data_IF_432804735105
#
_entry.id   IF_432804735105
#
_cell.length_a   1.000
_cell.length_b   1.000
_cell.length_c   1.000
_cell.angle_alpha   90.00
_cell.angle_beta   90.00
_cell.angle_gamma   90.00
#
_symmetry.space_group_name_H-M   'P 1'
#
loop_
_entity.id
_entity.type
_entity.pdbx_description
1 polymer ?
#
# COMPACT_ATOMS: atom_id res chain seq x y z
N UNK A 1 -24.19 -15.68 7.76
CA UNK A 1 -22.66 -16.20 7.79
C UNK A 1 -22.24 -16.36 6.75
N UNK A 2 -21.61 -14.74 6.21
CA UNK A 2 -21.23 -15.39 4.43
C UNK A 2 -20.07 -14.07 4.40
N UNK A 3 -19.83 -13.04 5.11
CA UNK A 3 -18.91 -11.92 4.41
C UNK A 3 -17.67 -11.95 4.92
N UNK A 4 -17.27 -12.51 6.15
CA UNK A 4 -15.77 -12.53 6.84
C UNK A 4 -15.18 -13.46 5.45
N UNK A 5 -16.05 -14.54 5.37
CA UNK A 5 -15.18 -15.96 4.53
C UNK A 5 -14.96 -15.32 3.20
N UNK A 6 -15.69 -14.34 2.72
CA UNK A 6 -15.78 -13.80 1.55
C UNK A 6 -14.12 -12.60 1.32
N UNK A 7 -14.48 -12.37 2.87
CA UNK A 7 -13.50 -11.27 2.56
C UNK A 7 -12.15 -11.43 2.64
N UNK A 8 -11.52 -12.80 3.18
CA UNK A 8 -10.38 -13.52 3.35
C UNK A 8 -9.85 -13.74 2.16
N UNK A 9 -10.84 -14.66 1.63
CA UNK A 9 -10.76 -15.01 -0.01
C UNK A 9 -10.14 -14.31 -0.95
N UNK A 10 -10.72 -13.18 -1.02
CA UNK A 10 -10.58 -12.00 -1.60
C UNK A 10 -9.31 -11.25 -1.74
N UNK A 11 -8.57 -11.13 -0.12
CA UNK A 11 -7.61 -10.79 0.55
C UNK A 11 -6.13 -11.98 -0.36
N UNK A 12 -6.90 -12.99 0.25
CA UNK A 12 -5.67 -14.12 -0.32
C UNK A 12 -5.59 -13.87 -1.95
N UNK A 13 -7.10 -14.01 -2.69
CA UNK A 13 -6.98 -13.77 -4.62
C UNK A 13 -5.93 -12.24 -4.34
N UNK A 14 -6.35 -11.07 -4.12
CA UNK A 14 -5.08 -9.91 -3.86
C UNK A 14 -3.69 -10.15 -3.63
N UNK A 15 -3.54 -11.00 -2.33
CA UNK A 15 -1.81 -11.64 -2.30
C UNK A 15 -1.24 -12.13 -3.29
N UNK A 16 -2.26 -13.03 -3.75
CA UNK A 16 -1.27 -14.55 -4.30
C UNK A 16 -1.33 -13.31 -6.34
N UNK A 17 -2.40 -12.42 -6.52
CA UNK A 17 -2.07 -11.18 -7.63
C UNK A 17 -0.81 -10.72 -7.42
N UNK A 18 -0.33 -10.24 -6.10
CA UNK A 18 0.61 -8.83 -5.88
C UNK A 18 2.22 -9.79 -5.83
N UNK A 19 2.50 -11.13 -5.48
CA UNK A 19 2.72 -11.74 -5.79
C UNK A 19 3.50 -12.34 -7.21
N UNK A 20 1.70 -12.93 -8.21
CA UNK A 20 2.58 -12.77 -9.33
C UNK A 20 3.23 -11.75 -10.08
N UNK A 21 2.35 -10.42 -9.83
CA UNK A 21 3.49 -9.13 -10.41
C UNK A 21 5.13 -9.03 -9.55
N UNK A 22 5.16 -9.05 -8.28
CA UNK A 22 6.27 -8.64 -7.86
C UNK A 22 6.79 -9.74 -8.49
N UNK A 23 6.75 -11.00 -9.01
CA UNK A 23 7.73 -11.76 -9.25
C UNK A 23 8.03 -11.35 -11.17
N UNK A 24 7.08 -11.14 -11.58
CA UNK A 24 7.49 -10.32 -13.20
C UNK A 24 8.63 -9.19 -13.05
N UNK A 25 8.15 -8.71 -11.64
CA UNK A 25 9.07 -6.75 -11.59
C UNK A 25 10.76 -7.61 -11.33
N UNK A 26 10.66 -9.15 -10.58
CA UNK A 26 12.18 -9.92 -9.71
C UNK A 26 12.86 -9.95 -11.02
N UNK A 27 12.22 -10.71 -12.17
CA UNK A 27 12.30 -10.98 -12.94
C UNK A 27 12.62 -10.66 -13.97
N UNK A 28 12.51 -9.33 -14.32
CA UNK A 28 12.70 -8.12 -15.50
C UNK A 28 13.75 -7.16 -15.21
N UNK A 29 14.83 -8.02 -15.30
CA UNK A 29 16.83 -6.64 -15.05
C UNK A 29 16.41 -5.33 -15.76
N UNK A 30 15.53 -5.72 -16.79
CA UNK A 30 15.63 -4.35 -17.50
C UNK A 30 14.22 -3.65 -17.53
N UNK A 31 13.74 -4.06 -16.83
CA UNK A 31 12.08 -3.16 -16.87
C UNK A 31 12.16 -1.95 -17.30
N UNK A 32 12.86 -1.02 -16.59
CA UNK A 32 12.73 0.47 -17.10
C UNK A 32 12.85 1.14 -18.36
N UNK A 33 13.78 0.04 -19.23
CA UNK A 33 13.69 0.04 -20.50
C UNK A 33 12.90 0.47 -21.35
N UNK A 34 11.78 -0.68 -20.75
CA UNK A 34 10.43 -0.60 -21.48
C UNK A 34 9.82 0.00 -20.10
N UNK A 35 9.66 1.21 -20.24
CA UNK A 35 8.76 2.47 -19.67
C UNK A 35 7.43 2.24 -19.96
N UNK A 36 6.53 2.13 -20.64
CA UNK A 36 5.62 1.63 -20.87
C UNK A 36 4.90 0.54 -19.87
N UNK A 37 5.53 -0.76 -20.20
CA UNK A 37 5.63 -1.79 -19.04
C UNK A 37 5.71 -1.93 -17.58
N UNK A 38 6.64 -1.24 -17.54
CA UNK A 38 6.95 -0.96 -16.01
C UNK A 38 6.51 0.35 -15.56
N UNK A 39 5.60 0.97 -16.30
CA UNK A 39 4.31 1.85 -15.54
C UNK A 39 3.23 1.18 -15.28
N UNK A 40 3.04 0.19 -16.47
CA UNK A 40 1.90 -0.96 -15.92
C UNK A 40 1.86 -1.95 -14.77
N UNK A 41 3.07 -2.24 -14.73
CA UNK A 41 3.38 -3.61 -13.72
C UNK A 41 3.57 -2.54 -12.38
N UNK A 42 3.87 -1.84 -12.19
CA UNK A 42 3.89 -0.99 -10.67
C UNK A 42 2.81 -0.49 -10.31
N UNK A 43 2.44 0.07 -11.59
CA UNK A 43 1.08 0.99 -11.31
C UNK A 43 -0.39 -0.25 -10.48
N UNK A 44 -0.05 -1.17 -11.36
CA UNK A 44 -0.77 -2.72 -10.58
C UNK A 44 -0.67 -2.90 -9.37
N UNK A 45 0.99 -2.85 -9.04
CA UNK A 45 2.06 -3.13 -8.06
C UNK A 45 1.10 -2.64 -6.77
N UNK A 46 1.07 -1.18 -6.98
CA UNK A 46 0.64 -0.17 -6.25
C UNK A 46 -1.09 -0.30 -6.22
N UNK A 47 -1.74 -0.72 -6.61
CA UNK A 47 -3.05 -1.03 -6.68
C UNK A 47 -3.45 -1.94 -5.69
N UNK A 48 -2.67 -3.11 -5.85
CA UNK A 48 -2.93 -4.35 -5.02
C UNK A 48 -2.34 -3.90 -3.89
N UNK A 49 -1.00 -3.41 -3.50
CA UNK A 49 -0.93 -2.98 -2.10
C UNK A 49 -1.41 -1.87 -1.74
N UNK A 50 -2.76 -0.58 -1.91
CA UNK A 50 -3.44 -0.37 -1.51
C UNK A 50 -4.31 -1.10 -1.00
N UNK A 51 -4.96 -1.81 -1.95
CA UNK A 51 -6.22 -2.52 -1.89
C UNK A 51 -6.10 -3.88 -0.81
N UNK A 52 -5.23 -3.96 -0.35
CA UNK A 52 -4.81 -5.51 0.54
C UNK A 52 -4.40 -4.16 1.82
N UNK A 53 -4.22 -3.65 2.04
CA UNK A 53 -3.99 -2.62 3.15
C UNK A 53 -5.41 -1.93 3.73
N UNK A 54 -6.54 -1.27 2.64
CA UNK A 54 -7.50 -1.42 3.21
C UNK A 54 -8.45 -2.79 3.47
N UNK A 55 -7.96 -3.88 2.81
CA UNK A 55 -9.32 -5.05 3.26
C UNK A 55 -8.80 -5.43 4.47
N UNK A 56 -7.16 -5.02 4.95
CA UNK A 56 -6.81 -5.71 6.20
C UNK A 56 -6.96 -4.61 7.10
N UNK A 57 -7.55 -3.35 6.64
CA UNK A 57 -8.03 -2.25 7.95
C UNK A 57 -9.34 -2.74 7.86
N UNK A 58 -10.27 -3.28 7.33
CA UNK A 58 -11.17 -3.55 7.14
C UNK A 58 -11.91 -4.66 8.32
N UNK A 59 -10.54 -5.67 8.30
CA UNK A 59 -10.76 -6.87 9.26
C UNK A 59 -10.52 -6.57 10.30
N UNK A 60 -11.94 -6.76 11.20
CA UNK A 60 -12.39 -6.69 12.34
C UNK A 60 -11.57 -8.04 12.84
N UNK A 61 -10.26 -7.96 13.67
CA UNK A 61 -9.77 -8.65 14.35
C UNK A 61 -10.84 -9.68 15.94
N UNK A 62 -11.79 -9.11 15.85
CA UNK A 62 -12.42 -9.50 17.31
C UNK A 62 -13.70 -10.10 16.91
N UNK A 63 -14.13 -10.11 15.43
CA UNK A 63 -14.90 -11.14 14.60
C UNK A 63 -14.35 -11.97 14.44
N UNK A 64 -13.26 -11.99 14.27
CA UNK A 64 -12.64 -13.46 13.42
C UNK A 64 -12.24 -14.99 14.19
N UNK A 65 -12.91 -15.84 14.32
CA UNK A 65 -12.65 -16.93 14.34
C UNK A 65 -11.38 -17.37 14.46
N UNK A 66 -10.60 -18.17 16.00
CA UNK A 66 -9.59 -18.68 16.10
C UNK A 66 -8.52 -19.45 14.84
N UNK A 67 -9.50 -20.26 14.10
CA UNK A 67 -8.59 -20.69 12.89
C UNK A 67 -8.91 -19.68 11.41
N UNK A 68 -9.25 -18.83 11.44
CA UNK A 68 -9.33 -17.77 10.33
C UNK A 68 -7.99 -17.31 11.12
N UNK A 69 -7.84 -16.21 12.15
CA UNK A 69 -6.46 -16.11 12.22
C UNK A 69 -5.43 -16.44 11.80
N UNK A 70 -5.44 -17.29 12.21
CA UNK A 70 -3.90 -18.42 11.80
C UNK A 70 -3.66 -18.58 10.02
N UNK A 71 -4.73 -18.25 9.53
CA UNK A 71 -5.12 -17.81 8.23
C UNK A 71 -4.89 -16.74 7.81
N UNK A 72 -5.02 -15.67 8.31
CA UNK A 72 -4.80 -14.29 8.24
C UNK A 72 -3.19 -13.88 8.54
N UNK A 73 -2.62 -14.60 9.88
CA UNK A 73 -1.47 -14.19 9.98
C UNK A 73 -0.13 -14.70 8.69
N UNK A 74 -0.71 -16.12 8.34
CA UNK A 74 -0.34 -16.55 7.05
C UNK A 74 -0.04 -15.28 5.92
N UNK A 75 -1.13 -14.96 5.70
CA UNK A 75 -1.86 -14.10 4.68
C UNK A 75 -1.05 -12.79 4.70
N UNK A 76 -0.81 -12.08 5.72
CA UNK A 76 -0.15 -10.99 6.45
C UNK A 76 1.42 -11.33 6.26
N UNK A 77 1.83 -12.22 6.21
CA UNK A 77 3.34 -13.01 6.08
C UNK A 77 3.46 -12.65 4.53
N UNK A 78 2.83 -13.15 4.12
CA UNK A 78 3.02 -13.52 2.72
C UNK A 78 3.35 -12.05 1.84
N UNK A 79 2.26 -11.12 2.14
CA UNK A 79 2.13 -9.67 1.90
C UNK A 79 3.47 -9.08 2.00
N UNK A 80 3.80 -9.20 3.44
CA UNK A 80 4.96 -8.80 4.04
C UNK A 80 6.32 -9.25 3.05
N UNK A 81 6.22 -10.11 3.03
CA UNK A 81 7.23 -10.94 1.65
C UNK A 81 7.16 -10.33 0.26
N UNK A 82 6.27 -10.08 -0.14
CA UNK A 82 5.69 -9.43 -1.45
C UNK A 82 5.58 -8.18 -1.82
N UNK A 83 5.27 -7.18 -1.02
CA UNK A 83 5.81 -5.90 -0.40
C UNK A 83 6.89 -5.19 -0.15
N UNK A 84 7.10 -4.97 1.66
CA UNK A 84 8.12 -4.38 1.89
C UNK A 84 9.07 -5.23 1.78
N UNK A 85 9.35 -6.89 2.12
CA UNK A 85 10.54 -6.72 2.08
C UNK A 85 11.28 -7.59 0.57
N UNK A 86 10.08 -7.23 -0.37
CA UNK A 86 10.62 -7.38 -1.78
C UNK A 86 11.52 -5.64 -2.16
N UNK A 87 10.66 -4.95 -2.08
CA UNK A 87 11.00 -3.18 -1.83
C UNK A 87 12.42 -2.78 -1.41
N UNK A 88 12.56 -3.54 -0.68
CA UNK A 88 14.06 -3.55 -0.03
C UNK A 88 14.96 -4.16 -0.65
N UNK A 89 14.84 -4.93 -1.90
CA UNK A 89 15.88 -5.49 -2.82
C UNK A 89 15.71 -4.44 -4.14
N UNK A 90 14.80 -3.35 -4.27
CA UNK A 90 14.91 -2.72 -5.47
C UNK A 90 16.00 -1.89 -5.40
N UNK A 91 16.57 -1.05 -6.84
CA UNK A 91 17.58 -0.21 -6.76
C UNK A 91 16.70 1.27 -6.91
N UNK A 92 17.42 2.01 -6.62
CA UNK A 92 17.47 3.62 -6.73
C UNK A 92 16.53 4.28 -7.72
N UNK A 93 16.83 3.80 -9.04
CA UNK A 93 15.88 3.99 -10.27
C UNK A 93 14.52 3.39 -10.06
N UNK A 94 14.31 2.06 -9.85
CA UNK A 94 13.00 1.22 -9.65
C UNK A 94 12.33 2.08 -8.21
N UNK A 95 12.92 2.54 -7.62
CA UNK A 95 12.13 3.09 -6.29
C UNK A 95 11.70 4.70 -6.56
N UNK A 96 12.46 5.01 -7.30
CA UNK A 96 12.45 6.11 -7.77
C UNK A 96 10.94 6.35 -8.92
N UNK A 97 10.81 5.82 -9.61
CA UNK A 97 9.70 5.37 -10.83
C UNK A 97 8.41 4.93 -10.02
N UNK A 98 8.42 4.17 -8.78
CA UNK A 98 7.59 3.46 -8.13
C UNK A 98 6.68 4.94 -7.75
N UNK A 99 7.93 5.53 -6.59
CA UNK A 99 7.29 6.83 -5.88
C UNK A 99 6.95 7.39 -6.93
N UNK A 100 7.00 7.94 -8.10
CA UNK A 100 6.57 8.79 -8.87
C UNK A 100 5.22 8.31 -9.08
N UNK A 101 5.41 7.34 -9.60
CA UNK A 101 3.83 6.54 -9.51
C UNK A 101 2.32 7.41 -8.85
N UNK A 102 3.47 6.43 -7.35
CA UNK A 102 2.41 6.40 -6.28
C UNK A 102 2.15 7.93 -5.96
N UNK A 103 2.91 9.00 -6.01
CA UNK A 103 2.71 10.25 -5.88
C UNK A 103 1.50 10.89 -7.36
N UNK A 104 1.50 10.58 -8.69
CA UNK A 104 0.97 10.91 -9.38
C UNK A 104 -0.84 10.03 -8.86
N UNK A 105 -0.61 9.06 -8.94
CA UNK A 105 -2.07 8.34 -8.67
C UNK A 105 -2.74 8.93 -7.04
N UNK A 106 -1.73 9.14 -6.11
CA UNK A 106 -2.07 10.32 -4.96
C UNK A 106 -3.10 11.62 -5.46
N UNK A 107 -2.08 12.61 -6.01
CA UNK A 107 -2.60 13.63 -6.78
C UNK A 107 -3.62 13.46 -7.89
N UNK A 108 -4.03 12.50 -8.22
CA UNK A 108 -5.24 12.05 -9.42
C UNK A 108 -6.18 12.04 -8.70
N UNK A 109 -6.11 10.92 -7.52
CA UNK A 109 -7.32 11.05 -6.35
C UNK A 109 -7.74 12.46 -6.04
N UNK A 110 -7.39 13.11 -5.38
CA UNK A 110 -7.19 14.54 -5.03
C UNK A 110 -7.52 15.59 -6.13
N UNK A 111 -7.08 15.36 -7.03
CA UNK A 111 -7.82 16.23 -8.46
C UNK A 111 -9.56 15.93 -8.90
N UNK A 112 -9.35 14.52 -8.99
CA UNK A 112 -10.60 13.97 -9.12
C UNK A 112 -11.92 14.02 -7.85
N UNK A 113 -11.63 14.32 -6.67
CA UNK A 113 -12.47 14.55 -5.39
C UNK A 113 -12.66 16.19 -5.92
N UNK A 114 -11.29 17.24 -5.82
CA UNK A 114 -11.53 18.54 -6.26
C UNK A 114 -12.67 18.51 -7.45
N UNK A 115 -12.81 17.88 -8.75
CA UNK A 115 -13.64 17.88 -9.47
C UNK A 115 -15.22 17.59 -9.42
N UNK A 116 -15.15 16.46 -8.15
CA UNK A 116 -16.24 16.33 -8.00
C UNK A 116 -17.51 16.78 -7.31
N UNK A 117 -16.00 17.63 -6.11
CA UNK A 117 -17.16 18.38 -4.79
C UNK A 117 -17.02 20.24 -5.64
N UNK A 118 -18.04 19.85 -6.77
CA UNK A 118 -18.24 21.04 -6.83
C UNK A 118 -20.05 21.66 -6.01
N UNK A 119 -19.68 21.87 -5.03
CA UNK A 119 -20.27 22.90 -3.83
C UNK A 119 -20.30 22.15 -2.60
N UNK A 120 -18.89 22.30 -1.91
CA UNK A 120 -18.66 23.00 -0.70
C UNK A 120 -16.85 23.48 -0.64
N UNK A 121 -16.72 24.84 -0.39
CA UNK A 121 -15.59 25.19 -0.09
C UNK A 121 -14.90 24.94 1.64
N UNK A 122 -14.29 23.84 1.66
CA UNK A 122 -13.20 23.23 2.92
C UNK A 122 -12.09 24.17 2.59
N UNK A 123 -11.42 24.89 3.62
CA UNK A 123 -10.30 25.85 3.33
C UNK A 123 -9.32 24.88 4.52
N UNK A 124 -8.50 24.11 4.33
CA UNK A 124 -7.63 23.41 5.00
C UNK A 124 -6.53 24.68 5.01
N UNK A 125 -5.73 25.08 6.03
CA UNK A 125 -4.73 25.87 6.39
C UNK A 125 -3.44 24.76 6.59
N UNK A 126 -2.64 24.75 6.58
CA UNK A 126 -1.39 24.04 6.81
C UNK A 126 -0.71 24.41 8.54
N UNK A 127 -0.78 23.29 9.50
CA UNK A 127 -0.07 23.54 10.42
C UNK A 127 1.37 23.57 10.63
N UNK A 128 1.50 24.89 10.30
CA UNK A 128 3.74 24.85 10.46
C UNK A 128 3.85 24.32 12.37
N UNK A 129 4.70 23.98 12.06
CA UNK A 129 5.69 23.21 13.57
C UNK A 129 7.23 24.41 13.17
N UNK A 130 7.43 25.48 13.53
CA UNK A 130 8.60 26.19 13.58
C UNK A 130 9.76 25.49 12.47
N UNK A 131 9.83 26.38 11.61
CA UNK A 131 10.95 27.39 11.62
C UNK A 131 12.80 26.81 11.06
N UNK A 132 12.62 25.66 10.11
CA UNK A 132 14.02 26.35 9.25
C UNK A 132 13.11 25.58 7.26
N UNK A 133 13.32 26.95 6.30
CA UNK A 133 13.06 26.50 5.23
C UNK A 133 13.00 25.53 4.57
N UNK A 134 12.29 25.22 3.64
CA UNK A 134 12.32 24.11 2.49
C UNK A 134 12.92 24.38 1.32
N UNK A 135 13.41 23.20 0.92
CA UNK A 135 13.05 22.78 -0.90
C UNK A 135 11.57 22.05 -0.76
N UNK A 136 10.49 22.22 -1.01
CA UNK A 136 9.56 21.42 -1.48
C UNK A 136 9.25 20.86 -2.02
N UNK A 137 10.00 20.03 -2.52
CA UNK A 137 9.82 18.77 -3.22
C UNK A 137 10.54 17.31 -2.27
N UNK A 138 9.81 16.36 -2.57
CA UNK A 138 10.22 14.81 -1.73
C UNK A 138 10.22 15.30 -0.12
N UNK A 139 8.72 14.98 -0.32
CA UNK A 139 8.14 14.35 1.05
C UNK A 139 7.70 12.81 0.74
N UNK A 140 9.32 11.87 1.65
CA UNK A 140 9.22 10.64 1.05
C UNK A 140 7.79 9.58 1.65
N UNK A 141 7.67 9.06 0.62
CA UNK A 141 6.37 8.23 0.72
C UNK A 141 6.71 7.05 1.50
N UNK A 142 6.11 6.77 3.07
CA UNK A 142 6.30 6.21 3.93
C UNK A 142 5.85 4.63 3.81
N UNK A 143 7.12 3.78 3.83
CA UNK A 143 7.19 2.00 4.19
C UNK A 143 6.72 1.80 5.08
N UNK A 144 5.28 0.71 4.32
CA UNK A 144 4.07 0.45 5.22
C UNK A 144 4.37 -0.87 5.48
N UNK A 145 5.26 -1.67 6.78
CA UNK A 145 5.23 -3.17 7.41
C UNK A 145 4.19 -3.09 8.52
N UNK A 146 3.59 -3.88 7.87
CA UNK A 146 2.57 -4.94 9.12
C UNK A 146 2.97 -5.18 10.05
N UNK A 147 3.12 -4.25 11.32
CA UNK A 147 3.83 -5.74 12.51
C UNK A 147 3.09 -6.14 13.29
N UNK A 148 3.41 -7.65 13.24
CA UNK A 148 3.22 -8.78 14.19
C UNK A 148 3.85 -8.03 16.13
N UNK A 149 2.83 -7.22 15.98
CA UNK A 149 2.52 -7.00 17.80
C UNK A 149 2.23 -8.20 18.40
N UNK A 150 2.69 -8.49 19.64
CA UNK A 150 1.99 -9.56 20.02
C UNK A 150 0.96 -8.80 20.91
N UNK A 151 -0.47 -9.87 20.68
CA UNK A 151 -1.75 -9.08 21.02
C UNK A 151 -1.71 -9.17 22.52
N UNK A 152 -1.44 -8.08 22.62
CA UNK A 152 -1.77 -7.50 24.04
C UNK A 152 -2.39 -6.28 23.60
N UNK A 153 -3.80 -6.18 23.91
CA UNK A 153 -4.49 -4.97 23.63
C UNK A 153 -3.72 -3.62 23.72
N UNK A 154 -3.73 -2.91 22.52
CA UNK A 154 -4.03 -1.75 21.92
C UNK A 154 -4.04 -1.67 19.77
N UNK A 155 -4.72 -1.33 19.31
CA UNK A 155 -4.25 -0.84 18.05
C UNK A 155 -3.25 -1.64 17.10
N UNK A 156 -3.29 -2.25 16.18
CA UNK A 156 -2.51 -2.34 15.44
C UNK A 156 -2.29 -1.02 14.78
N UNK A 157 -1.09 -0.22 14.81
CA UNK A 157 -0.54 0.65 14.89
C UNK A 157 -0.04 0.37 13.22
N UNK A 158 -0.68 0.84 11.97
CA UNK A 158 0.84 0.79 10.80
C UNK A 158 1.72 1.49 11.19
N UNK A 159 2.61 1.51 11.36
CA UNK A 159 4.02 1.91 12.10
C UNK A 159 4.36 2.43 10.54
N UNK A 160 4.12 3.35 10.23
CA UNK A 160 4.76 4.62 8.97
C UNK A 160 6.24 4.90 9.87
N UNK A 161 7.26 4.72 9.07
CA UNK A 161 8.67 4.36 9.22
C UNK A 161 9.45 5.40 8.89
#
# INVERSE_FOLDING_TARGET
>A
MSDQSENLNQLETSIQKLKFISHRIKFSPRLLDNKPEAELLLSNYIDLEDKILESLQGLSISEIHNEKLKELDKLIDTFNEYSTDFQDTWNDDLWQFYEHLRIVKSKNYYSFLASTVSSATITIHPIHKNGQELPSEFSQVDRVRVQKDQFSNSCCKCVII
#
